data_IF_832095326674
#
_entry.id   IF_832095326674
#
_cell.length_a   1.000
_cell.length_b   1.000
_cell.length_c   1.000
_cell.angle_alpha   90.00
_cell.angle_beta   90.00
_cell.angle_gamma   90.00
#
_symmetry.space_group_name_H-M   'P 1'
#
loop_
_entity.id
_entity.type
_entity.pdbx_description
1 polymer ?
#
# COMPACT_ATOMS: atom_id res chain seq x y z
N UNK A 1 5.30 -21.83 3.24
CA UNK A 1 6.20 -21.78 3.56
C UNK A 1 6.33 -20.15 4.59
N UNK A 2 7.12 -20.09 5.87
CA UNK A 2 6.56 -18.79 6.51
C UNK A 2 8.00 -17.70 5.73
N UNK A 3 6.76 -16.46 5.28
CA UNK A 3 7.96 -15.44 5.03
C UNK A 3 8.60 -14.56 5.99
N UNK A 4 10.41 -15.23 5.59
CA UNK A 4 11.14 -14.60 6.76
C UNK A 4 11.33 -13.16 7.16
N UNK A 5 11.00 -12.93 8.41
CA UNK A 5 10.04 -11.40 8.76
C UNK A 5 12.26 -10.47 8.24
N UNK A 6 11.71 -9.64 7.83
CA UNK A 6 13.16 -8.52 7.18
C UNK A 6 12.99 -7.04 7.04
N UNK A 7 11.62 -6.74 8.46
CA UNK A 7 11.32 -5.69 8.87
C UNK A 7 11.78 -5.43 10.08
N UNK A 8 11.90 -4.29 10.81
CA UNK A 8 11.95 -4.07 12.42
C UNK A 8 10.79 -3.09 12.33
N UNK A 9 10.47 -2.92 14.09
CA UNK A 9 9.30 -2.44 14.48
C UNK A 9 8.48 -1.10 13.76
N UNK A 10 9.92 -0.18 13.54
CA UNK A 10 9.46 0.84 13.03
C UNK A 10 8.60 0.57 11.57
N UNK A 11 9.69 -0.23 10.51
CA UNK A 11 9.46 -0.33 9.29
C UNK A 11 8.07 -1.13 9.44
N UNK A 12 7.36 -1.70 9.92
CA UNK A 12 6.18 -1.93 10.18
C UNK A 12 5.28 -1.12 10.40
N UNK A 13 5.20 -0.41 11.09
CA UNK A 13 4.36 1.04 11.75
C UNK A 13 4.10 1.73 10.08
N UNK A 14 5.64 2.43 9.60
CA UNK A 14 5.42 2.95 8.40
C UNK A 14 4.95 2.58 7.34
N UNK A 15 4.99 0.81 6.92
CA UNK A 15 4.62 0.76 5.76
C UNK A 15 2.87 0.36 6.56
N UNK A 16 2.42 0.26 7.49
CA UNK A 16 0.93 0.06 7.65
C UNK A 16 0.71 1.75 7.40
N UNK A 17 1.00 2.62 7.94
CA UNK A 17 0.21 4.09 7.48
C UNK A 17 0.47 4.14 6.20
N UNK A 18 1.70 4.51 5.56
CA UNK A 18 1.83 4.13 3.77
C UNK A 18 0.34 3.58 3.53
N UNK A 19 0.42 2.18 3.55
CA UNK A 19 -0.72 1.33 3.23
C UNK A 19 -1.79 1.94 3.68
N UNK A 20 -2.36 2.12 4.70
CA UNK A 20 -3.77 2.72 5.30
C UNK A 20 -3.91 4.11 4.15
N UNK A 21 -3.03 5.19 4.39
CA UNK A 21 -3.18 6.40 3.43
C UNK A 21 -3.48 5.63 1.80
N UNK A 22 -2.63 5.26 1.45
CA UNK A 22 -2.96 4.60 0.25
C UNK A 22 -4.56 4.08 0.12
N UNK A 23 -4.56 2.97 0.65
CA UNK A 23 -6.56 2.65 0.55
C UNK A 23 -7.47 3.64 0.58
N UNK A 24 -7.11 4.69 2.13
CA UNK A 24 -7.71 5.69 2.28
C UNK A 24 -8.10 6.76 0.79
N UNK A 25 -6.96 7.04 0.42
CA UNK A 25 -6.64 8.03 -0.98
C UNK A 25 -7.36 7.54 -1.98
N UNK A 26 -7.12 6.27 -1.70
CA UNK A 26 -8.11 5.31 -3.55
C UNK A 26 -9.37 5.58 -3.08
N UNK A 27 -10.15 4.94 -1.79
CA UNK A 27 -11.69 5.18 -1.68
C UNK A 27 -11.90 6.75 -2.06
N UNK A 28 -10.51 7.48 -1.37
CA UNK A 28 -11.34 8.96 -1.76
C UNK A 28 -11.56 9.86 -3.10
N UNK A 29 -10.20 8.99 -3.96
CA UNK A 29 -9.79 8.82 -5.25
C UNK A 29 -11.18 8.30 -6.23
N UNK A 30 -11.44 7.11 -5.82
CA UNK A 30 -13.44 6.35 -6.35
C UNK A 30 -14.73 7.28 -5.99
N UNK A 31 -14.83 7.70 -4.89
CA UNK A 31 -15.83 8.63 -4.23
C UNK A 31 -16.32 9.60 -5.38
N UNK A 32 -15.17 10.61 -6.01
CA UNK A 32 -14.86 11.73 -6.73
C UNK A 32 -14.93 11.62 -7.98
N UNK A 33 -14.42 10.01 -8.32
CA UNK A 33 -14.67 9.41 -9.98
C UNK A 33 -16.53 9.41 -9.97
N UNK A 34 -16.74 8.31 -8.69
CA UNK A 34 -18.46 8.71 -8.67
C UNK A 34 -19.29 9.97 -8.91
N UNK A 35 -19.17 10.85 -8.43
CA UNK A 35 -19.79 12.30 -8.68
C UNK A 35 -19.71 12.40 -10.66
N UNK A 36 -18.87 11.85 -11.32
CA UNK A 36 -18.13 12.50 -12.35
C UNK A 36 -17.16 13.54 -12.35
N UNK A 37 -16.77 14.02 -11.50
CA UNK A 37 -15.28 15.00 -11.47
C UNK A 37 -14.47 15.23 -12.19
N UNK A 38 -14.41 13.82 -12.24
CA UNK A 38 -12.51 13.18 -12.53
C UNK A 38 -12.75 12.14 -13.72
N UNK A 39 -12.34 11.88 -14.49
CA UNK A 39 -12.48 11.10 -15.75
C UNK A 39 -12.32 9.67 -15.71
N UNK A 40 -12.63 8.95 -16.19
CA UNK A 40 -13.26 7.53 -15.86
C UNK A 40 -12.35 6.59 -15.82
N UNK A 41 -11.07 6.99 -16.38
CA UNK A 41 -9.44 6.33 -15.72
C UNK A 41 -9.35 6.65 -14.38
N UNK A 42 -10.11 7.81 -14.09
CA UNK A 42 -9.52 7.08 -12.23
C UNK A 42 -9.97 6.19 -11.91
N UNK A 43 -10.96 5.28 -12.09
CA UNK A 43 -11.10 3.72 -11.44
C UNK A 43 -10.01 3.24 -11.28
N UNK A 44 -9.24 3.25 -12.25
CA UNK A 44 -7.42 2.14 -12.46
C UNK A 44 -6.81 2.82 -11.34
N UNK A 45 -6.77 4.13 -11.05
CA UNK A 45 -5.89 4.37 -10.29
C UNK A 45 -6.66 4.60 -8.67
N UNK A 46 -7.57 4.55 -8.66
CA UNK A 46 -8.58 4.41 -7.30
C UNK A 46 -8.32 2.72 -7.25
N UNK A 47 -8.38 1.95 -8.28
CA UNK A 47 -8.02 0.27 -7.74
C UNK A 47 -6.48 0.23 -7.48
N UNK A 48 -5.56 0.87 -8.27
CA UNK A 48 -4.26 0.49 -8.24
C UNK A 48 -4.12 1.07 -6.56
N UNK A 49 -4.21 2.64 -6.19
CA UNK A 49 -4.33 2.63 -4.63
C UNK A 49 -4.65 1.70 -4.21
N UNK A 50 -5.93 1.07 -3.72
CA UNK A 50 -6.72 0.62 -3.05
C UNK A 50 -5.44 -0.86 -2.93
N UNK A 51 -5.44 -1.86 -4.15
CA UNK A 51 -4.82 -2.94 -4.21
C UNK A 51 -3.43 -2.86 -3.37
N UNK A 52 -2.84 -1.62 -4.04
CA UNK A 52 -1.46 -1.23 -3.76
C UNK A 52 -0.81 -1.03 -2.09
N UNK A 53 -1.79 -0.21 -1.58
CA UNK A 53 -2.25 -0.20 -0.05
C UNK A 53 -2.75 -1.00 0.68
N UNK A 54 -3.37 -1.96 0.40
CA UNK A 54 -3.77 -3.65 0.93
C UNK A 54 -2.53 -4.07 1.14
N UNK A 55 -1.87 -4.02 -0.20
CA UNK A 55 -0.46 -5.08 -0.09
C UNK A 55 0.83 -4.33 0.52
N UNK A 56 0.54 -3.02 1.05
CA UNK A 56 1.61 -2.46 1.65
C UNK A 56 0.98 -2.57 3.30
N UNK A 57 -0.21 -2.96 3.72
CA UNK A 57 -0.48 -3.27 5.07
C UNK A 57 -0.62 -4.96 5.56
N UNK A 58 -0.76 -5.39 4.29
CA UNK A 58 0.05 -7.17 4.08
C UNK A 58 1.17 -7.26 4.61
N UNK A 59 2.15 -6.44 3.93
CA UNK A 59 3.53 -6.49 4.15
C UNK A 59 3.68 -6.35 5.65
N UNK A 60 3.65 -4.97 6.45
CA UNK A 60 3.86 -4.69 7.34
C UNK A 60 3.14 -5.89 8.58
N UNK A 61 1.99 -6.75 8.26
CA UNK A 61 1.62 -7.46 9.33
C UNK A 61 2.15 -9.06 8.93
N UNK A 62 2.71 -9.04 7.79
CA UNK A 62 3.54 -10.28 7.97
C UNK A 62 5.13 -9.87 8.32
N UNK A 63 5.47 -8.64 8.68
CA UNK A 63 6.49 -8.37 8.93
C UNK A 63 7.76 -8.51 7.75
N UNK A 64 7.40 -8.73 6.43
CA UNK A 64 7.89 -9.13 5.40
C UNK A 64 7.73 -7.67 4.52
N UNK A 65 9.16 -7.35 3.66
CA UNK A 65 8.89 -6.27 3.14
C UNK A 65 9.74 -7.24 1.57
N UNK A 66 8.88 -7.32 0.26
CA UNK A 66 9.46 -7.66 -1.21
C UNK A 66 10.69 -7.02 -1.61
N UNK A 67 10.75 -5.58 -1.28
CA UNK A 67 11.63 -4.50 -1.30
C UNK A 67 13.06 -4.91 -1.20
N UNK A 68 12.74 -4.97 0.13
CA UNK A 68 14.40 -5.66 0.84
C UNK A 68 14.55 -7.07 0.30
N UNK A 69 13.24 -7.95 0.60
CA UNK A 69 13.88 -9.41 -0.24
C UNK A 69 14.55 -9.21 -1.65
N UNK A 70 14.12 -8.97 -2.22
CA UNK A 70 14.77 -8.35 -4.13
C UNK A 70 15.99 -7.64 -3.51
N UNK A 71 16.68 -7.67 -2.44
CA UNK A 71 17.55 -6.83 -1.75
C UNK A 71 18.09 -5.08 -2.34
N UNK A 72 17.09 -4.68 -1.64
CA UNK A 72 17.10 -2.79 -1.97
C UNK A 72 17.10 -2.75 -0.30
N UNK A 73 18.46 -1.79 -0.55
CA UNK A 73 18.60 -1.22 1.03
C UNK A 73 17.29 0.00 1.33
N UNK A 74 16.24 -0.20 1.66
CA UNK A 74 15.48 0.85 2.23
C UNK A 74 15.79 1.32 3.63
N UNK A 75 15.84 2.80 3.97
CA UNK A 75 15.64 3.60 5.37
C UNK A 75 15.06 3.32 6.12
N UNK A 76 13.75 2.80 5.61
CA UNK A 76 12.90 2.35 6.65
C UNK A 76 13.14 0.80 6.77
#
# INVERSE_FOLDING_TARGET
>A
MALKCNIGAAGKAARLRVGLLGVAGGIGLALVTATGIVPSIAWWAALGSIAGGSFAIWEARAGWCVVRAMGFKTPM
#
